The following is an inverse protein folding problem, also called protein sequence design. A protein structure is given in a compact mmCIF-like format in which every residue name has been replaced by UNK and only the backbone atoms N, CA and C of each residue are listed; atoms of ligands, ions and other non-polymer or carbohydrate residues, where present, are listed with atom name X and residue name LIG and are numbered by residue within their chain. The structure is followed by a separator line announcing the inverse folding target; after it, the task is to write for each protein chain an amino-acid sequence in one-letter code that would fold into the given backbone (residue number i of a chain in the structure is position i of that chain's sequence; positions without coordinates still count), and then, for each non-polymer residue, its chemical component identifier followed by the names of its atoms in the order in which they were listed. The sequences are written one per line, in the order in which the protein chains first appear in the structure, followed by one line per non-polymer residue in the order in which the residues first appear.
data_IF_881510592139
#
_entry.id   IF_881510592139
#
_cell.length_a   1.000
_cell.length_b   1.000
_cell.length_c   1.000
_cell.angle_alpha   90.00
_cell.angle_beta   90.00
_cell.angle_gamma   90.00
#
_symmetry.space_group_name_H-M   'P 1'
#
loop_
_entity.id
_entity.type
_entity.pdbx_description
1 polymer ?
#
# COMPACT_ATOMS: atom_id res chain seq x y z
N UNK A 1 -16.22 15.81 -69.92
CA UNK A 1 -17.26 16.79 -70.01
C UNK A 1 -16.27 17.48 -68.21
N UNK A 2 -15.29 18.04 -68.41
CA UNK A 2 -14.82 19.07 -68.45
C UNK A 2 -14.63 19.79 -66.75
N UNK A 3 -13.68 19.98 -65.91
CA UNK A 3 -13.19 21.49 -66.34
C UNK A 3 -14.12 22.67 -65.01
N UNK A 4 -13.51 22.43 -63.99
CA UNK A 4 -12.27 23.64 -63.40
C UNK A 4 -12.19 23.68 -61.70
N UNK A 5 -11.27 23.36 -61.05
CA UNK A 5 -10.41 24.31 -60.32
C UNK A 5 -10.43 25.92 -59.68
N UNK A 6 -9.70 25.73 -59.04
CA UNK A 6 -9.72 26.58 -57.74
C UNK A 6 -9.32 26.23 -56.08
N UNK A 7 -8.18 26.36 -55.74
CA UNK A 7 -6.73 26.66 -55.89
C UNK A 7 -6.37 27.86 -54.79
N UNK A 8 -5.35 27.45 -53.91
CA UNK A 8 -4.62 27.99 -53.04
C UNK A 8 -5.49 28.80 -51.58
N UNK A 9 -5.01 28.89 -50.34
CA UNK A 9 -3.17 29.28 -49.98
C UNK A 9 -3.22 28.98 -48.83
N UNK A 10 -1.36 28.77 -48.58
CA UNK A 10 -0.66 28.48 -47.32
C UNK A 10 -1.16 29.51 -45.85
N UNK A 11 -0.52 28.47 -45.29
CA UNK A 11 -0.30 29.16 -43.35
C UNK A 11 -0.18 28.37 -42.41
N UNK A 12 0.94 28.00 -42.42
CA UNK A 12 1.54 27.73 -40.86
C UNK A 12 3.22 28.61 -41.39
N UNK A 13 3.76 28.52 -39.91
CA UNK A 13 4.00 28.52 -38.71
C UNK A 13 4.29 30.16 -38.00
N UNK A 14 3.77 30.28 -36.79
CA UNK A 14 4.52 32.06 -36.48
C UNK A 14 5.48 31.06 -35.39
N UNK A 15 6.47 30.85 -35.43
CA UNK A 15 7.87 30.86 -34.38
C UNK A 15 7.68 32.27 -33.80
N UNK A 16 7.77 32.23 -32.33
CA UNK A 16 8.55 33.26 -31.29
C UNK A 16 9.44 33.08 -30.64
N UNK A 17 10.63 33.91 -31.26
CA UNK A 17 11.90 33.66 -30.40
C UNK A 17 11.89 34.70 -29.90
N UNK A 18 13.17 34.63 -28.22
CA UNK A 18 14.04 35.52 -27.48
C UNK A 18 13.29 36.22 -26.58
N UNK A 19 14.19 36.72 -25.63
CA UNK A 19 15.72 36.87 -25.55
C UNK A 19 16.14 36.00 -24.82
N UNK A 20 17.42 35.61 -24.67
CA UNK A 20 18.87 35.12 -24.31
C UNK A 20 19.08 36.27 -22.86
N UNK A 21 19.53 35.35 -22.17
CA UNK A 21 20.15 36.32 -20.63
C UNK A 21 21.12 35.46 -19.75
N UNK A 22 22.35 35.75 -20.74
CA UNK A 22 23.76 35.82 -20.26
C UNK A 22 24.11 35.32 -18.62
N UNK A 23 25.07 34.10 -19.30
CA UNK A 23 26.66 33.60 -18.76
C UNK A 23 26.69 34.57 -17.18
N UNK A 24 26.91 34.30 -16.20
CA UNK A 24 28.27 34.57 -15.44
C UNK A 24 29.07 33.89 -15.02
N UNK A 25 30.65 33.72 -15.50
CA UNK A 25 31.71 32.80 -14.78
C UNK A 25 31.86 33.43 -13.14
N UNK A 26 31.78 33.04 -12.37
CA UNK A 26 32.76 33.12 -11.17
C UNK A 26 34.08 32.06 -11.48
N UNK A 27 35.14 32.50 -11.64
CA UNK A 27 36.45 31.86 -11.50
C UNK A 27 36.50 32.19 -10.28
N UNK A 28 37.93 31.47 -9.67
CA UNK A 28 39.36 32.00 -8.33
C UNK A 28 38.91 32.28 -7.34
N UNK A 29 39.81 31.77 -6.53
CA UNK A 29 40.44 31.87 -5.35
C UNK A 29 40.20 31.10 -4.14
N UNK A 30 41.35 30.35 -3.45
CA UNK A 30 42.50 29.88 -3.78
C UNK A 30 43.05 29.61 -2.24
N UNK A 31 44.12 28.72 -2.23
CA UNK A 31 45.27 28.63 -0.97
C UNK A 31 44.47 27.14 -0.40
N UNK A 32 45.46 26.41 -0.47
CA UNK A 32 46.77 26.19 -0.19
C UNK A 32 46.92 26.22 1.20
N UNK A 33 46.97 25.15 2.20
CA UNK A 33 48.33 24.79 3.03
C UNK A 33 48.59 23.69 4.02
N UNK A 34 49.30 22.74 2.85
CA UNK A 34 50.25 21.67 3.97
C UNK A 34 50.41 22.33 5.06
N UNK A 35 50.51 21.22 6.27
CA UNK A 35 51.79 20.91 7.03
C UNK A 35 50.91 19.85 8.37
N UNK A 36 52.53 18.45 7.98
CA UNK A 36 53.17 18.92 8.85
C UNK A 36 52.98 18.48 10.46
N UNK A 37 53.22 17.23 11.14
CA UNK A 37 53.87 16.32 11.45
C UNK A 37 54.32 17.26 13.10
N UNK A 38 54.25 16.02 13.91
CA UNK A 38 54.91 16.58 15.21
C UNK A 38 54.05 15.25 16.17
N UNK A 39 55.17 14.13 15.95
CA UNK A 39 55.23 13.26 17.42
C UNK A 39 55.85 14.44 18.17
N UNK A 40 55.67 13.36 19.61
CA UNK A 40 56.66 13.51 20.21
C UNK A 40 56.50 13.70 21.96
N UNK A 41 56.78 12.76 22.96
CA UNK A 41 57.15 13.11 24.52
C UNK A 41 55.59 13.17 25.40
N UNK A 42 55.22 12.87 26.15
CA UNK A 42 56.10 11.68 27.25
C UNK A 42 55.78 11.71 28.16
N UNK A 43 54.41 11.84 28.82
CA UNK A 43 54.80 11.90 30.84
C UNK A 43 53.77 10.24 31.17
N UNK A 44 54.62 9.73 31.48
CA UNK A 44 54.36 8.59 32.30
C UNK A 44 53.80 8.98 33.83
N UNK A 45 52.50 8.99 34.02
CA UNK A 45 52.06 8.67 35.25
C UNK A 45 51.50 7.30 35.52
N UNK A 46 51.46 7.00 36.18
CA UNK A 46 51.06 5.65 36.67
C UNK A 46 49.32 6.58 37.11
N UNK A 47 48.30 5.04 37.28
CA UNK A 47 47.16 5.94 38.10
C UNK A 47 46.68 5.79 39.29
N UNK A 48 46.74 6.70 40.22
CA UNK A 48 45.83 6.17 41.67
C UNK A 48 44.73 5.42 41.51
N UNK A 49 45.12 4.33 42.25
CA UNK A 49 43.98 3.20 42.44
C UNK A 49 43.10 3.38 43.61
N UNK A 50 42.10 3.98 43.43
CA UNK A 50 40.51 4.19 44.29
C UNK A 50 39.77 3.61 43.45
N UNK A 51 38.78 2.97 44.14
CA UNK A 51 37.97 1.88 43.26
C UNK A 51 36.38 3.35 42.98
N UNK A 52 36.64 3.72 42.11
CA UNK A 52 35.79 5.24 41.94
C UNK A 52 34.19 3.98 41.47
N UNK A 53 32.65 4.04 42.53
CA UNK A 53 31.82 2.97 42.28
C UNK A 53 31.51 3.82 41.08
N UNK A 54 31.36 2.65 39.72
CA UNK A 54 30.87 2.96 38.65
C UNK A 54 29.44 3.57 38.87
N UNK A 55 28.82 4.64 38.44
CA UNK A 55 27.38 5.15 38.82
C UNK A 55 26.46 3.26 38.05
N UNK A 56 26.22 2.82 38.22
CA UNK A 56 25.69 1.39 37.88
C UNK A 56 25.03 1.42 36.66
N UNK A 57 25.63 0.68 35.78
CA UNK A 57 25.21 1.03 34.47
C UNK A 57 23.86 0.27 34.81
N UNK A 58 23.05 1.29 34.51
CA UNK A 58 21.43 1.15 34.49
C UNK A 58 21.71 1.07 32.87
N UNK A 59 20.96 -0.77 32.65
CA UNK A 59 20.35 -1.10 31.96
C UNK A 59 19.52 -0.46 31.70
N UNK A 60 19.39 0.24 30.96
CA UNK A 60 18.02 1.03 30.37
C UNK A 60 17.45 0.08 29.76
N UNK A 61 16.44 -0.79 30.60
CA UNK A 61 15.68 -2.06 30.18
C UNK A 61 15.09 -1.68 28.85
N UNK A 62 14.87 -1.45 27.65
CA UNK A 62 14.22 -1.87 26.79
C UNK A 62 12.99 -2.25 27.47
N UNK A 63 12.05 -0.89 27.53
CA UNK A 63 10.73 -1.45 28.31
C UNK A 63 9.91 -1.61 26.53
N UNK A 64 9.62 -2.67 26.87
CA UNK A 64 9.00 -4.00 26.02
C UNK A 64 7.30 -3.54 26.16
N UNK A 65 6.53 -2.85 24.97
CA UNK A 65 5.43 -2.52 25.35
C UNK A 65 4.49 -4.16 25.51
N UNK A 66 3.59 -3.98 26.27
CA UNK A 66 2.52 -5.13 25.67
C UNK A 66 1.92 -5.55 24.64
N UNK A 67 1.32 -6.60 24.02
CA UNK A 67 1.10 -6.53 22.97
C UNK A 67 -0.58 -6.17 23.03
N UNK A 68 -0.63 -5.08 21.34
CA UNK A 68 -2.20 -5.10 21.42
C UNK A 68 -2.97 -5.51 21.53
N UNK A 69 -4.16 -5.64 22.55
CA UNK A 69 -5.30 -5.49 22.66
C UNK A 69 -5.39 -7.20 22.13
N UNK A 70 -6.94 -7.54 21.37
CA UNK A 70 -7.37 -9.14 21.29
C UNK A 70 -6.54 -9.02 20.29
N UNK A 71 -6.15 -10.84 19.83
CA UNK A 71 -5.79 -11.47 18.86
C UNK A 71 -7.16 -11.46 17.43
N UNK A 72 -6.83 -11.32 16.39
CA UNK A 72 -6.96 -11.57 14.92
C UNK A 72 -6.20 -13.20 14.35
N UNK A 73 -5.44 -12.51 14.09
CA UNK A 73 -4.56 -13.62 13.48
C UNK A 73 -3.38 -13.51 14.30
N UNK A 74 -2.27 -14.36 13.86
CA UNK A 74 -0.62 -13.95 14.38
C UNK A 74 -0.18 -12.55 13.81
N UNK A 75 -0.32 -12.45 12.80
CA UNK A 75 -0.17 -11.02 12.22
C UNK A 75 -0.72 -9.90 12.64
N UNK A 76 -2.21 -10.05 13.22
CA UNK A 76 -3.14 -9.11 13.95
C UNK A 76 -3.92 -8.75 14.68
N UNK A 77 -4.31 -8.01 15.35
CA UNK A 77 -4.35 -7.74 16.57
C UNK A 77 -5.63 -6.38 16.67
N UNK A 78 -6.18 -6.17 17.38
CA UNK A 78 -7.12 -5.14 17.91
C UNK A 78 -7.25 -4.37 19.06
N UNK A 79 -6.79 -3.34 19.49
CA UNK A 79 -7.11 -2.68 21.19
C UNK A 79 -7.73 -1.70 20.62
N UNK A 80 -8.94 -1.45 21.23
CA UNK A 80 -9.73 -0.22 21.45
C UNK A 80 -10.25 0.42 20.17
N UNK A 81 -10.61 -0.34 19.29
CA UNK A 81 -11.29 -0.16 17.62
C UNK A 81 -9.81 0.33 17.13
N UNK A 82 -8.92 0.34 17.25
CA UNK A 82 -7.44 0.69 16.69
C UNK A 82 -7.04 -0.96 16.09
N UNK A 83 -6.83 -1.63 14.94
CA UNK A 83 -6.10 -2.52 14.23
C UNK A 83 -4.71 -2.47 14.58
N UNK A 84 -3.82 -3.55 14.35
CA UNK A 84 -2.33 -3.18 14.41
C UNK A 84 -2.05 -4.52 13.98
N UNK A 85 -0.77 -4.40 13.01
CA UNK A 85 -0.19 -5.28 12.15
C UNK A 85 1.05 -5.48 12.40
N UNK A 86 1.86 -6.85 12.45
CA UNK A 86 2.93 -7.28 12.96
C UNK A 86 4.08 -6.63 12.21
N UNK A 87 4.94 -6.28 11.89
CA UNK A 87 5.65 -5.69 10.85
C UNK A 87 6.72 -6.43 10.35
N UNK A 88 6.38 -6.90 9.43
CA UNK A 88 7.49 -7.50 8.69
C UNK A 88 8.75 -6.88 8.01
N UNK A 89 9.23 -5.34 8.10
CA UNK A 89 10.08 -4.78 8.37
C UNK A 89 10.24 -4.07 9.38
N UNK A 90 10.69 -4.42 10.59
CA UNK A 90 10.38 -3.32 11.47
C UNK A 90 11.73 -2.11 11.58
N UNK A 91 11.19 -1.25 12.45
CA UNK A 91 11.80 0.14 12.66
C UNK A 91 11.82 1.10 11.36
N UNK A 92 10.76 0.79 10.40
CA UNK A 92 10.18 1.33 9.60
C UNK A 92 9.02 1.86 9.47
N UNK A 93 8.53 3.01 9.59
CA UNK A 93 7.36 3.47 9.01
C UNK A 93 6.57 3.83 8.00
N UNK A 94 5.71 3.84 7.39
CA UNK A 94 5.56 3.62 5.89
C UNK A 94 4.96 4.97 5.60
N UNK A 95 3.73 5.99 6.34
CA UNK A 95 3.23 6.81 6.38
C UNK A 95 3.59 7.71 7.45
N UNK A 96 3.75 7.55 8.69
CA UNK A 96 4.22 8.11 10.16
C UNK A 96 3.11 7.50 11.04
N UNK A 97 2.53 6.30 10.91
CA UNK A 97 1.83 5.70 12.02
C UNK A 97 2.50 5.04 13.09
N UNK A 98 1.36 4.82 14.16
CA UNK A 98 2.30 4.53 15.58
C UNK A 98 3.10 3.32 15.87
N UNK A 99 4.13 3.16 15.95
CA UNK A 99 4.72 1.72 16.12
C UNK A 99 4.99 1.91 17.36
N UNK A 100 4.60 0.18 18.29
CA UNK A 100 4.83 -0.40 19.03
C UNK A 100 5.64 -1.94 19.28
N UNK A 101 6.96 -1.03 19.98
CA UNK A 101 8.08 -1.95 20.48
C UNK A 101 7.55 -3.55 21.08
N UNK A 102 7.85 -4.06 20.62
CA UNK A 102 7.80 -5.57 21.23
C UNK A 102 9.32 -6.03 21.81
N UNK A 103 9.21 -7.50 22.38
CA UNK A 103 10.61 -8.13 22.33
C UNK A 103 11.13 -8.12 20.73
N UNK A 104 10.41 -9.22 20.24
CA UNK A 104 11.07 -9.61 19.30
C UNK A 104 10.73 -9.56 17.54
N UNK A 105 10.06 -7.98 17.77
CA UNK A 105 9.81 -7.20 16.65
C UNK A 105 8.57 -5.87 17.02
N UNK A 106 8.13 -5.19 16.02
CA UNK A 106 7.60 -4.24 16.15
C UNK A 106 5.82 -4.11 16.15
N UNK A 107 4.62 -3.56 16.40
CA UNK A 107 3.88 -3.29 15.84
C UNK A 107 3.10 -1.94 15.03
N UNK A 108 2.53 -2.11 14.12
CA UNK A 108 2.10 -1.03 13.63
C UNK A 108 0.64 -0.80 13.59
N UNK A 109 0.50 0.36 13.89
CA UNK A 109 -1.16 1.14 14.12
C UNK A 109 -1.79 0.71 12.19
N UNK A 110 -2.81 -0.01 12.35
CA UNK A 110 -3.20 0.56 11.06
C UNK A 110 -4.22 1.16 11.46
N UNK A 111 -4.46 2.31 10.66
CA UNK A 111 -5.89 3.28 10.90
C UNK A 111 -6.65 3.08 9.70
N UNK A 112 -8.08 2.85 10.32
CA UNK A 112 -9.16 2.71 9.51
C UNK A 112 -9.78 4.04 8.87
N UNK A 113 -9.12 5.35 9.07
CA UNK A 113 -9.33 6.46 8.25
C UNK A 113 -8.80 6.53 7.48
N UNK A 114 -7.60 5.55 6.87
CA UNK A 114 -6.93 5.41 5.87
C UNK A 114 -6.85 4.24 4.84
N UNK A 115 -7.98 3.50 5.21
CA UNK A 115 -7.71 1.91 5.28
C UNK A 115 -9.28 1.44 4.90
N UNK A 116 -9.58 0.95 3.92
CA UNK A 116 -11.44 0.49 3.68
C UNK A 116 -11.31 -0.55 4.19
N UNK A 117 -9.90 -1.51 4.49
CA UNK A 117 -9.93 -3.13 4.87
C UNK A 117 -9.83 -3.02 6.10
N UNK A 118 -8.85 -1.84 6.70
CA UNK A 118 -9.12 -1.58 8.49
C UNK A 118 -10.17 -1.14 9.16
N UNK A 119 -11.19 -0.44 8.37
CA UNK A 119 -12.36 -0.11 8.60
C UNK A 119 -13.47 -1.12 9.05
N UNK A 120 -13.12 -2.07 7.65
CA UNK A 120 -13.90 -3.18 7.72
C UNK A 120 -13.71 -4.08 8.29
N UNK A 121 -12.50 -4.38 8.87
CA UNK A 121 -12.23 -5.05 10.39
C UNK A 121 -12.77 -4.85 11.89
N UNK A 122 -13.37 -3.49 11.83
CA UNK A 122 -14.10 -3.11 12.76
C UNK A 122 -15.20 -2.87 12.17
N UNK A 123 -15.91 -3.31 11.51
CA UNK A 123 -17.55 -3.18 11.05
C UNK A 123 -18.20 -4.08 10.65
N UNK A 124 -17.44 -5.15 10.54
CA UNK A 124 -17.75 -6.88 9.61
C UNK A 124 -18.98 -7.33 11.30
N UNK A 125 -20.28 -7.58 10.97
CA UNK A 125 -20.73 -8.41 11.70
C UNK A 125 -20.37 -9.68 11.84
N UNK A 126 -19.59 -10.50 10.77
CA UNK A 126 -19.06 -11.48 10.79
C UNK A 126 -17.62 -11.49 11.81
N UNK A 127 -16.64 -12.92 11.12
CA UNK A 127 -15.69 -13.04 11.86
C UNK A 127 -14.24 -12.14 11.18
N UNK A 128 -13.62 -11.25 11.81
CA UNK A 128 -12.68 -10.25 11.39
C UNK A 128 -11.83 -10.70 10.29
N UNK A 129 -11.14 -11.81 10.84
CA UNK A 129 -9.74 -12.67 10.32
C UNK A 129 -10.20 -12.84 9.00
N UNK A 130 -11.44 -13.13 8.66
CA UNK A 130 -12.11 -13.69 7.27
C UNK A 130 -11.61 -12.50 6.22
N UNK A 131 -11.69 -11.25 6.51
CA UNK A 131 -11.54 -10.04 5.65
C UNK A 131 -9.62 -10.32 5.27
N UNK A 132 -9.31 -11.02 6.31
CA UNK A 132 -7.49 -10.77 5.76
C UNK A 132 -7.16 -12.09 5.08
N UNK A 133 -6.10 -11.77 4.01
CA UNK A 133 -5.54 -12.87 3.37
C UNK A 133 -4.89 -13.88 4.49
N UNK A 134 -4.55 -15.17 4.11
CA UNK A 134 -3.46 -16.01 4.83
C UNK A 134 -2.13 -15.58 4.67
N UNK A 135 -1.48 -15.87 5.83
CA UNK A 135 0.13 -16.45 5.63
C UNK A 135 0.34 -17.00 4.82
N UNK A 136 1.05 -16.84 3.78
CA UNK A 136 2.14 -17.19 2.83
C UNK A 136 1.30 -17.40 1.31
N UNK A 137 -0.08 -16.80 1.25
CA UNK A 137 -0.63 -16.80 -0.12
C UNK A 137 -0.54 -15.11 -0.82
N UNK A 138 -0.65 -15.80 -2.15
CA UNK A 138 -0.53 -14.11 -3.30
C UNK A 138 -1.89 -13.70 -3.33
N UNK A 139 -1.34 -12.49 -3.49
CA UNK A 139 -2.79 -11.39 -3.52
C UNK A 139 -2.45 -10.63 -4.33
N UNK A 140 -3.99 -10.12 -5.10
CA UNK A 140 -3.82 -9.19 -5.78
C UNK A 140 -4.14 -7.44 -5.45
N UNK A 141 -3.71 -6.41 -5.67
CA UNK A 141 -4.43 -5.37 -5.21
C UNK A 141 -4.53 -4.42 -6.25
N UNK A 142 -5.86 -3.68 -6.50
CA UNK A 142 -6.45 -2.61 -7.32
C UNK A 142 -6.44 -0.94 -6.51
N UNK A 143 -5.89 -0.68 -7.36
CA UNK A 143 -5.73 0.65 -6.46
C UNK A 143 -4.88 0.68 -5.23
N UNK A 144 -3.72 0.39 -5.67
CA UNK A 144 -2.87 -0.02 -4.44
C UNK A 144 -2.32 2.00 -3.62
N UNK A 145 -2.25 2.85 -4.59
CA UNK A 145 -1.97 4.18 -3.82
C UNK A 145 -0.37 4.27 -3.53
N UNK A 146 -0.58 4.96 -2.22
CA UNK A 146 0.78 5.34 -1.82
C UNK A 146 1.55 3.68 -1.54
N UNK A 147 0.57 3.10 -1.14
CA UNK A 147 0.99 1.78 -0.38
C UNK A 147 0.86 1.75 1.15
N UNK A 148 -0.38 2.61 1.49
CA UNK A 148 -0.70 2.48 2.81
C UNK A 148 -1.39 1.25 3.51
N UNK A 149 -2.39 0.99 2.89
CA UNK A 149 -2.60 -0.20 2.68
C UNK A 149 -1.66 -1.79 2.60
N UNK A 150 -1.37 -1.61 1.60
CA UNK A 150 -0.61 -2.17 0.86
C UNK A 150 0.48 -2.96 1.59
N UNK A 151 1.41 -2.02 2.14
CA UNK A 151 2.22 -2.06 3.53
C UNK A 151 2.01 -3.36 4.74
N UNK A 152 0.33 -3.27 5.07
CA UNK A 152 -0.18 -3.58 6.25
C UNK A 152 -0.62 -5.15 5.67
N UNK A 153 -1.17 -5.30 4.35
CA UNK A 153 -1.37 -6.37 3.57
C UNK A 153 -0.06 -7.32 3.70
N UNK A 154 1.10 -6.78 3.30
CA UNK A 154 2.57 -7.47 3.29
C UNK A 154 2.92 -8.02 4.79
N UNK A 155 2.41 -6.99 5.79
CA UNK A 155 3.06 -7.42 7.01
C UNK A 155 2.28 -8.85 7.45
N UNK A 156 0.58 -9.36 7.19
CA UNK A 156 0.01 -10.26 7.15
C UNK A 156 0.42 -11.30 6.31
N UNK A 157 0.39 -11.16 4.76
CA UNK A 157 1.19 -12.17 3.87
C UNK A 157 2.66 -12.49 4.40
N UNK A 158 3.45 -12.11 4.64
CA UNK A 158 4.64 -12.48 4.95
C UNK A 158 5.26 -12.44 6.35
N UNK A 159 3.81 -12.99 7.03
CA UNK A 159 4.33 -12.96 8.46
C UNK A 159 5.27 -14.18 8.91
N UNK A 160 5.67 -14.05 9.54
CA UNK A 160 6.65 -14.51 10.51
C UNK A 160 8.06 -15.20 9.50
N UNK A 161 7.60 -16.89 9.19
CA UNK A 161 8.41 -17.20 7.91
C UNK A 161 7.82 -17.33 6.68
N UNK A 162 7.05 -16.93 6.51
CA UNK A 162 5.83 -17.33 5.45
C UNK A 162 6.62 -16.12 3.66
N UNK A 163 6.33 -17.20 2.74
CA UNK A 163 6.73 -16.28 1.91
C UNK A 163 5.50 -15.72 0.98
N UNK A 164 4.67 -15.04 1.26
CA UNK A 164 3.57 -14.30 0.59
C UNK A 164 4.33 -13.53 -0.39
N UNK A 165 2.89 -13.19 -1.37
CA UNK A 165 3.43 -12.22 -2.87
C UNK A 165 2.03 -11.34 -2.62
N UNK A 166 2.25 -10.12 -2.76
CA UNK A 166 1.25 -8.48 -2.85
C UNK A 166 1.67 -8.59 -4.63
N UNK A 167 0.82 -8.90 -5.45
CA UNK A 167 0.54 -7.62 -6.80
C UNK A 167 -0.31 -6.70 -6.47
N UNK A 168 0.21 -5.45 -6.38
CA UNK A 168 -0.10 -4.00 -6.10
C UNK A 168 0.05 -3.51 -7.54
N UNK A 169 -1.25 -3.28 -7.64
CA UNK A 169 -1.19 -2.32 -9.64
C UNK A 169 -1.71 -1.12 -8.93
N UNK A 170 -1.04 -0.36 -9.57
CA UNK A 170 -2.12 1.51 -10.00
C UNK A 170 -1.41 1.91 -11.24
N UNK A 171 -2.20 2.80 -11.67
CA UNK A 171 -2.39 3.42 -12.67
C UNK A 171 -1.17 4.21 -12.50
N UNK A 172 -1.35 5.18 -11.30
CA UNK A 172 -0.50 6.71 -11.20
C UNK A 172 1.44 6.44 -11.14
N UNK A 173 2.11 6.86 -12.03
CA UNK A 173 3.32 7.20 -11.92
C UNK A 173 3.89 8.00 -10.48
N UNK A 174 3.15 8.39 -10.03
CA UNK A 174 3.65 9.29 -8.67
C UNK A 174 3.39 7.79 -7.01
N UNK A 175 2.29 7.13 -7.46
CA UNK A 175 2.20 6.13 -6.70
C UNK A 175 3.22 5.01 -7.01
N UNK A 176 3.37 4.39 -7.97
CA UNK A 176 4.15 3.84 -7.94
C UNK A 176 5.64 3.70 -8.04
N UNK A 177 6.13 5.00 -7.73
CA UNK A 177 7.73 5.67 -7.31
C UNK A 177 7.60 5.09 -6.08
N UNK A 178 6.52 5.77 -4.98
CA UNK A 178 6.51 5.55 -3.79
C UNK A 178 5.92 3.88 -3.37
N UNK A 179 5.11 3.10 -4.07
CA UNK A 179 5.19 1.67 -3.76
C UNK A 179 6.49 0.79 -4.04
N UNK A 180 7.29 1.10 -5.29
CA UNK A 180 8.91 1.08 -5.40
C UNK A 180 9.86 1.08 -4.43
N UNK A 181 9.60 1.85 -3.69
CA UNK A 181 10.54 2.42 -3.13
C UNK A 181 10.08 1.18 -1.48
N UNK A 182 8.68 0.93 -1.32
CA UNK A 182 8.54 0.06 -0.15
C UNK A 182 8.94 -1.05 -0.32
N UNK A 183 8.75 -1.40 -1.86
CA UNK A 183 9.00 -2.60 -2.48
C UNK A 183 10.61 -2.99 -2.08
N UNK A 184 11.79 -2.16 -2.36
CA UNK A 184 13.05 -2.61 -1.45
C UNK A 184 13.21 -3.02 -0.44
N UNK A 185 12.08 -2.37 0.59
CA UNK A 185 12.57 -3.24 2.05
C UNK A 185 11.47 -3.92 2.01
N UNK A 186 10.47 -4.73 1.30
CA UNK A 186 8.88 -5.49 1.10
C UNK A 186 9.87 -6.48 0.42
N UNK A 187 10.41 -7.50 0.63
CA UNK A 187 10.40 -8.35 -0.19
C UNK A 187 9.01 -9.13 -0.08
N UNK A 188 8.60 -9.69 -1.36
CA UNK A 188 7.39 -10.24 -1.96
C UNK A 188 6.55 -9.09 -2.17
N UNK A 189 6.40 -7.92 -2.33
CA UNK A 189 5.77 -7.04 -2.20
C UNK A 189 5.92 -6.27 -3.96
N UNK A 190 5.20 -6.68 -5.00
CA UNK A 190 5.64 -6.69 -6.21
C UNK A 190 4.70 -5.69 -6.76
N UNK A 191 5.66 -4.01 -7.17
CA UNK A 191 4.02 -2.80 -7.67
C UNK A 191 4.66 -3.17 -9.05
N UNK A 192 2.88 -3.22 -9.74
CA UNK A 192 2.67 -3.02 -11.12
C UNK A 192 2.21 -1.79 -12.03
N UNK A 193 2.65 -0.71 -12.75
CA UNK A 193 2.19 0.06 -13.59
C UNK A 193 1.03 -0.50 -14.56
N UNK A 194 -0.20 0.21 -13.73
CA UNK A 194 -1.05 -0.31 -15.04
C UNK A 194 -2.60 -0.05 -14.73
N UNK A 195 -3.63 0.03 -15.45
CA UNK A 195 -4.93 0.33 -15.60
C UNK A 195 -5.81 -0.69 -14.98
N UNK A 196 -6.18 -1.06 -13.58
CA UNK A 196 -7.23 -1.96 -13.38
C UNK A 196 -8.27 -2.60 -14.46
N UNK A 197 -8.75 -1.54 -15.57
CA UNK A 197 -9.71 -2.10 -16.56
C UNK A 197 -8.40 -3.29 -17.64
N UNK A 198 -7.07 -2.71 -17.59
CA UNK A 198 -6.48 -3.44 -19.11
C UNK A 198 -5.93 -4.76 -18.40
N UNK A 199 -6.61 -5.66 -17.83
CA UNK A 199 -5.81 -6.98 -16.95
C UNK A 199 -4.72 -7.42 -17.79
N UNK A 200 -5.18 -7.90 -19.30
CA UNK A 200 -4.47 -8.45 -20.67
C UNK A 200 -2.93 -7.47 -20.16
N UNK A 201 -2.59 -6.51 -19.61
CA UNK A 201 -0.83 -5.66 -19.66
C UNK A 201 -0.36 -6.13 -18.19
N UNK A 202 -1.20 -6.63 -17.33
CA UNK A 202 -0.19 -6.81 -16.13
C UNK A 202 -0.65 -8.61 -15.48
N UNK A 203 -1.25 -9.18 -16.22
CA UNK A 203 -2.13 -10.45 -15.92
C UNK A 203 -0.41 -11.46 -15.57
N UNK A 204 0.71 -11.04 -16.36
CA UNK A 204 2.24 -11.72 -16.38
C UNK A 204 2.66 -12.24 -14.99
N UNK A 205 2.23 -10.77 -14.56
CA UNK A 205 2.40 -11.11 -12.53
C UNK A 205 1.71 -11.72 -11.65
N UNK A 206 0.40 -12.77 -12.06
CA UNK A 206 -0.44 -13.55 -11.68
C UNK A 206 -0.13 -14.77 -12.12
N UNK A 207 0.50 -15.57 -12.59
CA UNK A 207 0.37 -16.66 -12.88
C UNK A 207 -0.42 -17.80 -12.81
N UNK A 208 -0.31 -17.43 -11.47
CA UNK A 208 -1.32 -18.79 -10.41
C UNK A 208 -2.38 -18.46 -9.72
N UNK A 209 -2.40 -17.18 -9.96
CA UNK A 209 -3.85 -16.26 -9.41
C UNK A 209 -3.68 -16.04 -8.03
N UNK A 210 -4.59 -14.89 -7.23
CA UNK A 210 -4.40 -15.07 -6.11
C UNK A 210 -5.38 -16.04 -4.62
N UNK A 211 -4.93 -15.89 -4.11
CA UNK A 211 -6.60 -16.58 -2.91
C UNK A 211 -7.26 -15.16 -2.30
N UNK A 212 -6.52 -13.96 -2.42
CA UNK A 212 -7.41 -12.91 -1.98
C UNK A 212 -7.01 -11.95 -2.76
N UNK A 213 -8.36 -11.06 -3.59
CA UNK A 213 -8.34 -9.98 -4.26
C UNK A 213 -9.10 -8.90 -3.13
N UNK A 214 -8.47 -7.48 -3.23
CA UNK A 214 -8.96 -6.05 -3.46
C UNK A 214 -8.98 -5.30 -3.98
N UNK A 215 -10.06 -4.22 -4.43
CA UNK A 215 -10.44 -3.24 -5.25
C UNK A 215 -10.60 -2.45 -4.63
N UNK A 216 -9.93 -1.39 -4.38
CA UNK A 216 -9.76 0.52 -4.22
C UNK A 216 -9.80 1.61 -4.97
N UNK A 217 -10.53 0.86 -6.37
CA UNK A 217 -10.40 1.71 -7.86
C UNK A 217 -11.31 2.90 -7.52
N UNK A 218 -11.13 4.30 -7.64
CA UNK A 218 -12.09 5.55 -8.10
C UNK A 218 -12.39 5.51 -9.38
N UNK A 219 -12.67 4.72 -10.07
CA UNK A 219 -13.30 4.49 -11.53
C UNK A 219 -14.54 4.43 -11.99
N UNK A 220 -15.23 4.34 -12.92
CA UNK A 220 -16.11 4.16 -13.21
C UNK A 220 -16.23 2.35 -13.75
N UNK A 221 -18.12 2.11 -13.45
CA UNK A 221 -17.90 0.40 -13.45
C UNK A 221 -16.99 -0.20 -12.42
N UNK A 222 -16.93 0.12 -11.23
CA UNK A 222 -16.18 -0.79 -10.42
C UNK A 222 -16.45 -2.03 -10.10
N UNK A 223 -17.61 -2.70 -9.55
CA UNK A 223 -18.30 -3.50 -9.80
C UNK A 223 -17.61 -4.52 -11.34
N UNK A 224 -18.14 -4.38 -12.53
CA UNK A 224 -17.27 -4.79 -13.71
C UNK A 224 -16.13 -4.86 -13.37
N UNK A 225 -15.43 -3.89 -13.37
CA UNK A 225 -13.41 -4.46 -12.86
C UNK A 225 -13.18 -5.30 -12.32
N UNK A 226 -14.12 -5.54 -10.64
CA UNK A 226 -13.48 -6.22 -9.99
C UNK A 226 -14.34 -7.70 -10.51
N UNK A 227 -15.84 -7.97 -10.85
CA UNK A 227 -15.38 -9.32 -11.24
C UNK A 227 -14.99 -9.88 -12.37
N UNK A 228 -14.89 -9.07 -13.33
CA UNK A 228 -13.88 -9.28 -14.34
C UNK A 228 -12.30 -9.72 -13.93
N UNK A 229 -11.64 -9.64 -12.57
CA UNK A 229 -10.85 -9.81 -11.93
C UNK A 229 -10.80 -10.63 -11.29
N UNK A 230 -12.16 -10.95 -10.30
CA UNK A 230 -12.18 -12.18 -9.38
C UNK A 230 -12.38 -13.38 -10.87
N UNK A 231 -13.16 -13.39 -11.26
CA UNK A 231 -13.59 -14.28 -12.67
C UNK A 231 -11.91 -15.31 -13.04
N UNK A 232 -10.85 -14.17 -13.14
CA UNK A 232 -9.77 -14.19 -14.19
C UNK A 232 -8.46 -14.78 -13.33
N UNK A 233 -8.78 -14.34 -12.04
CA UNK A 233 -7.66 -14.39 -10.72
C UNK A 233 -7.52 -14.57 -9.42
N UNK A 234 -9.19 -14.62 -9.41
CA UNK A 234 -9.51 -15.05 -7.65
C UNK A 234 -9.88 -17.11 -7.98
N UNK A 235 -8.93 -17.30 -7.58
CA UNK A 235 -9.01 -18.80 -7.26
C UNK A 235 -9.90 -19.57 -6.45
N UNK A 236 -10.69 -20.87 -6.64
CA UNK A 236 -11.78 -20.96 -5.66
C UNK A 236 -10.69 -21.07 -4.66
N UNK A 237 -12.57 -21.15 -3.61
CA UNK A 237 -12.07 -20.90 -2.32
C UNK A 237 -11.48 -19.38 -1.74
N UNK A 238 -11.04 -18.56 -2.29
CA UNK A 238 -10.66 -17.77 -2.51
C UNK A 238 -11.49 -16.50 -1.84
N UNK A 239 -11.11 -15.04 -1.46
CA UNK A 239 -11.81 -14.19 -1.08
C UNK A 239 -11.39 -12.60 -1.89
N UNK A 240 -12.67 -12.05 -2.21
CA UNK A 240 -12.74 -11.31 -3.04
C UNK A 240 -13.32 -9.50 -2.15
N UNK A 241 -12.46 -8.42 -2.31
CA UNK A 241 -13.46 -7.46 -1.63
C UNK A 241 -13.48 -6.14 -2.55
N UNK A 242 -14.40 -5.65 -2.68
CA UNK A 242 -14.88 -4.90 -3.36
C UNK A 242 -14.90 -3.27 -2.87
N UNK A 243 -14.34 -2.37 -2.79
CA UNK A 243 -15.07 -1.01 -1.96
C UNK A 243 -15.79 -0.59 -3.15
N UNK A 244 -16.83 0.09 -2.38
CA UNK A 244 -17.47 0.90 -3.55
C UNK A 244 -17.90 2.20 -3.36
N UNK A 245 -17.81 3.30 -4.19
CA UNK A 245 -18.48 4.45 -3.63
C UNK A 245 -19.50 5.16 -3.93
N UNK A 246 -20.85 5.15 -3.34
CA UNK A 246 -22.11 5.35 -3.00
C UNK A 246 -22.38 7.01 -3.53
N UNK A 247 -21.89 7.46 -4.96
CA UNK A 247 -22.35 8.77 -4.89
C UNK A 247 -23.58 9.31 -5.05
N UNK A 248 -24.36 9.97 -3.87
CA UNK A 248 -25.52 10.30 -3.55
C UNK A 248 -26.04 11.08 -4.37
N UNK A 249 -25.38 12.18 -5.09
CA UNK A 249 -25.11 13.37 -5.62
C UNK A 249 -25.93 13.60 -7.31
N UNK A 250 -26.43 12.12 -7.87
CA UNK A 250 -26.74 12.18 -9.14
C UNK A 250 -27.97 11.31 -9.17
N UNK A 251 -28.76 11.39 -7.78
CA UNK A 251 -30.50 10.46 -7.60
C UNK A 251 -29.99 8.89 -7.91
N UNK A 252 -29.07 8.50 -7.79
CA UNK A 252 -29.06 7.70 -8.06
C UNK A 252 -29.48 6.68 -6.31
N UNK A 253 -30.45 5.49 -6.33
CA UNK A 253 -31.12 5.21 -5.29
C UNK A 253 -29.91 4.32 -5.03
N UNK A 254 -29.09 4.34 -3.68
CA UNK A 254 -27.97 3.24 -3.08
C UNK A 254 -28.81 2.41 -2.93
N UNK A 255 -29.82 1.73 -2.89
CA UNK A 255 -30.37 0.38 -2.65
C UNK A 255 -29.87 -0.24 -4.18
N UNK A 256 -30.53 1.10 -4.94
CA UNK A 256 -30.83 0.16 -6.48
C UNK A 256 -29.22 -0.07 -6.79
N UNK A 257 -27.95 0.47 -7.06
CA UNK A 257 -26.80 0.31 -7.05
C UNK A 257 -26.71 -1.10 -6.19
N UNK A 258 -26.79 -1.10 -5.05
CA UNK A 258 -26.54 -2.16 -4.17
C UNK A 258 -26.99 -3.21 -4.95
N UNK A 259 -27.99 -3.53 -5.72
CA UNK A 259 -28.99 -4.80 -6.25
C UNK A 259 -28.41 -4.76 -7.44
N UNK A 260 -28.00 -3.61 -8.37
CA UNK A 260 -26.95 -4.10 -9.31
C UNK A 260 -25.79 -4.77 -9.49
N UNK A 261 -25.22 -4.39 -8.40
CA UNK A 261 -23.80 -4.81 -8.10
C UNK A 261 -23.93 -6.31 -7.45
N UNK A 262 -24.97 -6.73 -6.88
CA UNK A 262 -25.52 -7.95 -6.61
C UNK A 262 -25.88 -8.84 -7.31
N UNK A 263 -26.42 -8.54 -8.75
CA UNK A 263 -26.30 -8.95 -9.58
C UNK A 263 -25.09 -8.99 -10.32
N UNK A 264 -24.69 -7.83 -10.68
CA UNK A 264 -23.16 -8.00 -11.53
C UNK A 264 -22.27 -9.60 -10.58
N UNK A 265 -21.73 -9.48 -9.80
CA UNK A 265 -21.69 -10.64 -8.70
C UNK A 265 -21.90 -11.89 -8.49
N UNK A 266 -23.06 -11.87 -9.08
CA UNK A 266 -23.64 -13.61 -8.87
C UNK A 266 -23.53 -14.08 -10.76
N UNK A 267 -23.99 -13.00 -11.31
CA UNK A 267 -23.63 -13.57 -12.98
C UNK A 267 -21.99 -14.05 -13.07
N UNK A 268 -21.41 -13.60 -12.21
CA UNK A 268 -19.61 -13.61 -12.00
C UNK A 268 -19.15 -14.76 -11.18
N UNK A 269 -20.39 -15.40 -10.96
CA UNK A 269 -20.22 -16.85 -10.28
C UNK A 269 -19.45 -16.93 -8.62
N UNK A 270 -19.92 -15.60 -7.96
CA UNK A 270 -19.40 -15.39 -6.75
C UNK A 270 -20.60 -14.75 -5.81
N UNK A 271 -20.11 -15.63 -4.59
CA UNK A 271 -21.35 -15.85 -3.73
C UNK A 271 -20.94 -14.61 -2.37
N UNK A 272 -22.22 -13.86 -2.63
CA UNK A 272 -21.75 -12.40 -1.49
C UNK A 272 -22.11 -12.33 -0.13
N UNK A 273 -20.70 -12.63 0.49
CA UNK A 273 -20.64 -13.19 2.34
C UNK A 273 -21.26 -12.09 2.77
N UNK A 274 -21.30 -10.84 2.80
CA UNK A 274 -21.43 -9.32 3.39
C UNK A 274 -21.39 -8.20 2.76
N UNK A 275 -21.88 -7.20 3.23
CA UNK A 275 -21.86 -5.83 1.87
C UNK A 275 -21.61 -4.82 3.94
N UNK A 276 -20.62 -4.66 4.24
CA UNK A 276 -20.14 -3.86 5.21
C UNK A 276 -20.53 -1.79 4.52
N UNK A 277 -21.20 -1.40 5.95
CA UNK A 277 -21.21 0.07 5.78
C UNK A 277 -19.83 0.63 6.21
N UNK A 278 -19.34 1.33 5.42
CA UNK A 278 -17.81 2.26 6.10
C UNK A 278 -18.27 3.56 6.85
N UNK A 279 -19.24 4.29 6.75
CA UNK A 279 -19.59 5.18 7.23
C UNK A 279 -19.05 5.27 8.89
N UNK A 280 -18.69 6.98 8.73
CA UNK A 280 -17.81 7.25 9.62
C UNK A 280 -16.23 7.12 10.14
N UNK A 281 -16.20 6.26 9.23
CA UNK A 281 -14.36 6.02 8.63
C UNK A 281 -14.18 6.74 6.78
N UNK A 282 -15.03 6.20 6.36
CA UNK A 282 -14.89 6.59 5.01
C UNK A 282 -16.43 6.90 4.64
N UNK A 283 -17.06 8.33 4.41
CA UNK A 283 -18.22 8.16 4.27
C UNK A 283 -18.33 8.06 2.74
N UNK A 284 -19.89 7.70 2.50
CA UNK A 284 -20.27 7.01 1.27
C UNK A 284 -19.80 5.76 0.90
N UNK A 285 -18.99 5.06 1.17
CA UNK A 285 -18.44 3.67 0.67
C UNK A 285 -18.92 2.96 1.83
N UNK A 286 -19.82 1.76 0.27
CA UNK A 286 -20.12 0.59 0.72
C UNK A 286 -18.26 -0.69 0.62
N UNK A 287 -18.20 -1.80 1.71
CA UNK A 287 -17.41 -2.97 1.38
C UNK A 287 -17.97 -4.16 0.94
N UNK A 288 -18.22 -4.61 -0.20
CA UNK A 288 -18.72 -5.46 -0.84
C UNK A 288 -17.60 -6.75 -0.24
N UNK A 289 -17.86 -7.79 0.36
CA UNK A 289 -17.15 -9.24 0.47
C UNK A 289 -17.47 -10.24 -0.17
N UNK A 290 -17.01 -11.21 -0.79
CA UNK A 290 -17.65 -11.95 -1.81
C UNK A 290 -16.40 -13.06 -1.35
N UNK A 291 -16.91 -14.66 -1.77
CA UNK A 291 -16.30 -15.93 -1.65
C UNK A 291 -16.53 -16.23 -3.32
N UNK A 292 -15.60 -16.84 -3.64
CA UNK A 292 -15.40 -18.23 -5.01
C UNK A 292 -15.96 -19.80 -4.34
N UNK A 293 -16.57 -19.77 -4.59
CA UNK A 293 -17.12 -21.60 -4.97
C UNK A 293 -15.61 -22.09 -5.03
N UNK A 294 -15.92 -23.41 -4.42
CA UNK A 294 -14.73 -24.30 -4.63
C UNK A 294 -15.35 -25.43 -5.43
N UNK A 295 -16.00 -25.51 -5.87
CA UNK A 295 -17.01 -26.66 -7.58
C UNK A 295 -17.13 -25.53 -8.66
N UNK A 296 -15.83 -25.37 -8.90
CA UNK A 296 -15.41 -24.69 -10.53
C UNK A 296 -14.56 -25.69 -10.78
#
# INVERSE_FOLDING_TARGET
MGSREGGQNLGRPMQHRGPARRVRRHAADGRGRSGSGGESHGHQGRPPTTPIPFPGALSMGRSFGKPPGRRLTEAVRIERAAPWTWSANPRSSVYGETLRKAKDGEWRRWDPRRSKVSSGLLRTDAAPERLLPAPGSHVLYLGAGHGTTVSHIHDVVCHGQAQGRVVAVDHSPRCLRDLTRLAHARPGLVPVLGDARRQEAWRMWLPHGASWVFQDVAQAHQASIFTAACQRFLLPGGRGLLSLKVESDRGTDAAALRVKVEEELGAAELVLDEVIDLEGFEDDHLLFVVGRSERA
#
